data_IF_961487925283
#
_entry.id   IF_961487925283
#
_cell.length_a   1.000
_cell.length_b   1.000
_cell.length_c   1.000
_cell.angle_alpha   90.00
_cell.angle_beta   90.00
_cell.angle_gamma   90.00
#
_symmetry.space_group_name_H-M   'P 1'
#
loop_
_entity.id
_entity.type
_entity.pdbx_description
1 polymer ?
#
# COMPACT_ATOMS: atom_id res chain seq x y z
N UNK A 1 26.31 -14.78 -0.61
CA UNK A 1 25.50 -13.56 -0.30
C UNK A 1 25.27 -13.12 -1.86
N UNK A 2 24.00 -13.25 -2.18
CA UNK A 2 23.34 -12.56 -3.33
C UNK A 2 23.46 -10.80 -3.35
N UNK A 3 24.09 -10.67 -4.24
CA UNK A 3 24.20 -9.08 -4.41
C UNK A 3 23.40 -7.86 -4.02
N UNK A 4 22.41 -8.41 -4.98
CA UNK A 4 20.68 -8.22 -4.72
C UNK A 4 20.02 -7.78 -3.50
N UNK A 5 20.43 -8.62 -2.48
CA UNK A 5 20.26 -8.95 -0.72
C UNK A 5 21.02 -7.41 0.18
N UNK A 6 22.25 -6.84 -0.56
CA UNK A 6 23.15 -5.61 -0.12
C UNK A 6 22.35 -4.26 -0.37
N UNK A 7 21.83 -4.35 -1.56
CA UNK A 7 20.80 -3.28 -1.67
C UNK A 7 19.38 -2.99 -1.67
N UNK A 8 18.63 -3.87 -1.27
CA UNK A 8 17.73 -4.74 -0.28
C UNK A 8 17.60 -4.32 1.08
N UNK A 9 18.89 -4.64 1.94
CA UNK A 9 19.27 -4.09 3.23
C UNK A 9 19.20 -2.75 3.30
N UNK A 10 20.05 -2.07 2.37
CA UNK A 10 19.79 -0.53 2.04
C UNK A 10 18.59 0.08 2.33
N UNK A 11 17.85 -0.24 1.26
CA UNK A 11 16.35 0.10 0.89
C UNK A 11 15.45 0.38 1.94
N UNK A 12 16.22 -1.41 2.80
CA UNK A 12 15.17 -1.72 4.12
C UNK A 12 15.28 -0.52 5.03
N UNK A 13 16.61 -0.09 5.21
CA UNK A 13 17.37 0.79 6.24
C UNK A 13 16.26 2.19 6.11
N UNK A 14 16.31 2.51 4.46
CA UNK A 14 16.14 3.86 4.13
C UNK A 14 15.48 4.07 3.19
N UNK A 15 13.94 3.36 3.39
CA UNK A 15 13.02 2.93 2.27
C UNK A 15 12.52 4.36 1.48
N UNK A 16 12.72 5.15 1.85
CA UNK A 16 12.54 6.96 1.24
C UNK A 16 13.60 7.48 0.37
N UNK A 17 15.06 6.69 0.18
CA UNK A 17 15.84 6.66 -0.91
C UNK A 17 15.89 6.62 -1.84
N UNK A 18 15.23 7.65 -2.60
CA UNK A 18 15.12 7.48 -4.27
C UNK A 18 16.24 6.81 -4.65
N UNK A 19 17.49 7.60 -4.38
CA UNK A 19 19.06 7.06 -5.26
C UNK A 19 19.43 5.90 -4.86
N UNK A 20 18.88 5.47 -3.77
CA UNK A 20 19.42 3.94 -3.31
C UNK A 20 18.35 2.77 -4.63
N UNK A 21 17.25 3.38 -4.81
CA UNK A 21 16.57 2.55 -5.32
C UNK A 21 16.89 2.85 -7.35
N UNK A 22 16.72 3.81 -7.20
CA UNK A 22 17.68 4.23 -8.92
C UNK A 22 18.98 2.85 -9.17
N UNK A 23 20.48 3.14 -8.11
CA UNK A 23 21.27 2.91 -8.29
C UNK A 23 21.23 1.13 -8.54
N UNK A 24 20.15 0.40 -7.70
CA UNK A 24 19.49 -0.52 -8.06
C UNK A 24 18.71 -0.92 -9.16
N UNK A 25 18.18 0.10 -10.04
CA UNK A 25 17.38 -0.49 -11.20
C UNK A 25 18.80 -0.54 -12.06
N UNK A 26 19.29 0.62 -12.18
CA UNK A 26 20.43 0.36 -13.13
C UNK A 26 21.34 -1.11 -12.91
N UNK A 27 21.88 -1.39 -11.45
CA UNK A 27 22.20 -2.98 -11.25
C UNK A 27 21.93 -4.02 -12.21
N UNK A 28 20.29 -4.08 -11.71
CA UNK A 28 19.43 -4.87 -12.35
C UNK A 28 19.19 -5.31 -14.07
N UNK A 29 19.32 -3.84 -14.29
CA UNK A 29 19.30 -3.70 -15.76
C UNK A 29 20.69 -5.09 -16.68
N UNK A 30 21.88 -4.63 -16.27
CA UNK A 30 23.24 -4.95 -16.65
C UNK A 30 23.27 -6.49 -15.98
N UNK A 31 22.17 -7.09 -15.30
CA UNK A 31 22.52 -8.12 -15.06
C UNK A 31 21.72 -9.40 -16.43
N UNK A 32 20.86 -8.44 -17.23
CA UNK A 32 20.37 -8.78 -18.44
C UNK A 32 19.27 -10.04 -18.39
N UNK A 33 18.46 -10.66 -17.04
CA UNK A 33 17.52 -11.09 -17.09
C UNK A 33 16.17 -10.50 -16.90
N UNK A 34 15.28 -11.42 -17.49
CA UNK A 34 13.79 -10.36 -17.49
C UNK A 34 13.39 -10.74 -16.22
N UNK A 35 13.58 -11.04 -15.22
CA UNK A 35 12.86 -10.59 -13.44
C UNK A 35 13.80 -9.31 -13.26
N UNK A 36 14.95 -9.50 -13.45
CA UNK A 36 16.08 -8.08 -12.57
C UNK A 36 15.33 -6.80 -13.89
N UNK A 37 15.05 -6.98 -15.09
CA UNK A 37 14.63 -6.10 -16.22
C UNK A 37 13.05 -5.29 -15.18
N UNK A 38 11.96 -6.47 -15.23
CA UNK A 38 11.07 -6.29 -14.29
C UNK A 38 11.21 -5.66 -13.27
N UNK A 39 11.64 -5.90 -12.37
CA UNK A 39 12.19 -4.98 -10.99
C UNK A 39 12.88 -3.61 -11.17
N UNK A 40 13.61 -3.72 -11.90
CA UNK A 40 14.46 -1.95 -12.45
C UNK A 40 13.20 -1.18 -12.84
N UNK A 41 12.36 -1.75 -14.26
CA UNK A 41 11.16 -0.69 -14.44
C UNK A 41 10.25 -0.44 -13.07
N UNK A 42 9.66 -1.46 -12.48
CA UNK A 42 9.32 -1.09 -10.98
C UNK A 42 9.68 0.05 -10.39
N UNK A 43 11.06 -0.37 -9.98
CA UNK A 43 11.70 1.32 -9.24
C UNK A 43 11.63 1.99 -10.12
N UNK A 44 11.87 2.41 -11.02
CA UNK A 44 11.33 3.59 -11.65
C UNK A 44 10.51 3.92 -11.64
N UNK A 45 9.36 2.95 -12.50
CA UNK A 45 7.85 3.59 -11.93
C UNK A 45 7.55 4.12 -11.28
N UNK A 46 8.07 3.20 -9.54
CA UNK A 46 7.46 3.66 -8.58
C UNK A 46 7.93 5.09 -7.76
N UNK A 47 9.73 5.69 -8.55
CA UNK A 47 9.66 6.78 -8.02
C UNK A 47 9.27 7.69 -9.02
N UNK A 48 8.50 7.31 -10.27
CA UNK A 48 8.02 8.60 -11.41
C UNK A 48 6.91 8.91 -10.64
N UNK A 49 6.06 7.76 -10.59
CA UNK A 49 4.84 7.91 -9.84
C UNK A 49 4.40 8.17 -8.19
N UNK A 50 5.42 8.21 -7.71
CA UNK A 50 5.25 8.89 -6.34
C UNK A 50 5.11 10.46 -6.39
N UNK A 51 4.02 11.28 -6.19
CA UNK A 51 3.34 12.22 -5.88
C UNK A 51 2.17 12.63 -5.30
N UNK A 52 1.01 11.72 -5.26
CA UNK A 52 -0.01 11.73 -4.57
C UNK A 52 -0.08 10.63 -3.42
N UNK A 53 -1.36 10.51 -2.32
CA UNK A 53 -1.56 9.85 -1.70
C UNK A 53 -3.19 9.80 -1.77
N UNK A 54 -3.28 9.96 -3.05
CA UNK A 54 -4.82 10.05 -3.61
C UNK A 54 -5.33 9.29 -4.70
N UNK A 55 -6.53 8.22 -3.96
CA UNK A 55 -7.11 7.08 -4.53
C UNK A 55 -6.06 5.77 -4.17
N UNK A 56 -7.08 4.77 -3.93
CA UNK A 56 -6.38 3.32 -3.58
C UNK A 56 -6.05 2.56 -5.03
N UNK A 57 -6.46 3.45 -6.21
CA UNK A 57 -6.00 2.90 -7.50
C UNK A 57 -4.83 2.83 -8.09
N UNK A 58 -4.06 2.37 -8.40
CA UNK A 58 -2.39 2.75 -8.74
C UNK A 58 -2.28 2.54 -10.51
N UNK A 59 -1.66 2.88 -11.03
CA UNK A 59 -1.58 3.36 -12.74
C UNK A 59 -1.41 1.59 -13.06
N UNK A 60 -1.82 1.43 -14.03
CA UNK A 60 -1.83 0.04 -14.73
C UNK A 60 -0.52 -0.10 -14.69
N UNK A 61 0.67 0.32 -15.18
CA UNK A 61 1.68 -0.15 -16.01
C UNK A 61 2.53 -0.39 -14.24
N UNK A 62 2.00 0.25 -13.33
CA UNK A 62 2.80 -0.39 -11.68
C UNK A 62 1.99 -1.70 -11.34
N UNK A 63 1.18 -1.85 -11.44
CA UNK A 63 0.46 -2.78 -11.15
C UNK A 63 0.68 -3.84 -12.26
N UNK A 64 0.60 -3.89 -13.08
CA UNK A 64 1.59 -4.71 -14.43
C UNK A 64 2.78 -5.68 -14.04
N UNK A 65 3.23 -4.73 -13.40
CA UNK A 65 4.79 -4.58 -12.96
C UNK A 65 4.92 -5.36 -11.87
N UNK A 66 4.11 -4.90 -10.70
CA UNK A 66 4.32 -5.72 -9.22
C UNK A 66 3.43 -7.66 -9.83
N UNK A 67 2.48 -7.29 -10.60
CA UNK A 67 1.95 -8.88 -10.80
C UNK A 67 3.13 -9.74 -11.46
N UNK A 68 4.26 -9.43 -11.95
CA UNK A 68 5.10 -10.38 -12.49
C UNK A 68 6.08 -11.05 -11.24
N UNK A 69 6.11 -9.76 -10.25
CA UNK A 69 7.51 -10.02 -9.04
C UNK A 69 6.67 -10.40 -7.61
N UNK A 70 8.11 -10.96 -7.01
CA UNK A 70 8.09 -11.58 -5.48
C UNK A 70 7.49 -10.70 -4.85
N UNK A 71 6.50 -11.30 -4.63
CA UNK A 71 5.39 -10.41 -3.05
C UNK A 71 6.08 -9.33 -2.04
N UNK A 72 7.61 -10.35 -1.27
CA UNK A 72 8.33 -10.14 -0.29
C UNK A 72 9.31 -8.57 -1.07
N UNK A 73 9.37 -8.90 -2.29
CA UNK A 73 10.92 -7.88 -2.94
C UNK A 73 9.38 -6.52 -3.10
N UNK A 74 8.37 -6.96 -3.53
CA UNK A 74 7.47 -5.55 -3.98
C UNK A 74 7.26 -4.97 -2.65
N UNK A 75 7.01 -5.58 -1.84
CA UNK A 75 6.96 -5.22 0.11
C UNK A 75 7.87 -4.21 0.21
N UNK A 76 9.19 -4.85 0.00
CA UNK A 76 10.82 -3.85 0.19
C UNK A 76 10.40 -2.09 -0.45
N UNK A 77 10.13 -2.50 -1.89
CA UNK A 77 10.53 -1.48 -3.00
C UNK A 77 9.42 -0.48 -2.89
N UNK A 78 7.98 -0.86 -2.16
CA UNK A 78 6.83 -0.08 -2.76
C UNK A 78 6.17 1.08 -2.07
N UNK A 79 6.04 2.23 -2.98
CA UNK A 79 5.74 3.76 -2.43
C UNK A 79 4.13 3.71 -2.31
N UNK A 80 3.51 2.84 -1.97
CA UNK A 80 2.04 3.20 -2.09
C UNK A 80 1.17 3.42 -0.78
N UNK A 81 0.24 4.10 -0.80
CA UNK A 81 -0.29 5.21 -0.10
C UNK A 81 -0.43 4.63 1.51
N UNK A 82 -0.49 4.65 2.78
CA UNK A 82 -1.15 4.25 3.81
C UNK A 82 -3.00 4.47 4.05
N UNK A 83 -3.22 3.40 3.99
CA UNK A 83 -4.94 3.05 4.08
C UNK A 83 -5.69 3.40 5.26
N UNK A 84 -6.48 3.90 5.77
CA UNK A 84 -7.17 2.97 7.11
C UNK A 84 -6.83 3.63 8.44
N UNK A 85 -6.21 5.18 7.97
CA UNK A 85 -5.44 5.77 9.64
C UNK A 85 -6.66 6.62 10.36
N UNK A 86 -6.27 5.97 11.36
CA UNK A 86 -6.88 6.76 12.42
C UNK A 86 -6.69 8.17 12.97
N UNK A 87 -5.75 8.45 12.20
CA UNK A 87 -5.41 10.31 12.62
C UNK A 87 -6.54 11.12 12.57
N UNK A 88 -6.88 11.73 13.59
CA UNK A 88 -7.41 13.39 13.48
C UNK A 88 -7.31 14.21 12.10
N UNK A 89 -6.17 14.38 11.70
CA UNK A 89 -5.75 15.16 10.74
C UNK A 89 -5.46 14.02 9.70
N UNK A 90 -6.00 13.03 9.05
CA UNK A 90 -6.08 12.34 7.97
C UNK A 90 -6.89 12.63 7.41
N UNK A 91 -7.05 13.44 6.20
CA UNK A 91 -7.95 13.43 5.00
C UNK A 91 -8.87 12.47 4.19
N UNK A 92 -10.42 12.79 4.41
CA UNK A 92 -11.37 11.64 4.10
C UNK A 92 -11.20 11.74 2.71
N UNK A 93 -11.24 9.96 2.67
CA UNK A 93 -11.09 9.52 1.08
C UNK A 93 -12.24 10.06 0.02
N UNK A 94 -12.25 10.79 0.06
CA UNK A 94 -12.88 11.56 -1.04
C UNK A 94 -14.42 10.94 -1.51
N UNK A 95 -15.01 10.62 -0.44
CA UNK A 95 -16.50 10.44 -0.19
C UNK A 95 -17.39 12.15 0.45
N UNK A 96 -18.01 11.98 -0.01
CA UNK A 96 -19.05 12.97 0.44
C UNK A 96 -19.73 12.24 1.73
N UNK A 97 -20.18 12.98 2.83
CA UNK A 97 -20.98 12.89 4.17
C UNK A 97 -19.37 12.09 4.90
N UNK A 98 -18.83 11.76 4.72
CA UNK A 98 -18.04 11.12 5.88
C UNK A 98 -17.94 11.09 7.04
N UNK A 99 -17.94 12.68 7.78
CA UNK A 99 -18.50 12.89 9.02
C UNK A 99 -19.64 12.35 9.27
N UNK A 100 -20.67 12.25 8.59
CA UNK A 100 -22.17 12.27 8.72
C UNK A 100 -22.61 10.60 9.60
N UNK A 101 -22.11 9.70 8.07
CA UNK A 101 -21.44 8.42 8.84
C UNK A 101 -20.77 7.90 9.73
N UNK A 102 -19.75 8.79 10.38
CA UNK A 102 -18.99 8.62 11.07
C UNK A 102 -19.78 8.61 12.82
N UNK A 103 -20.17 9.60 12.87
CA UNK A 103 -21.74 10.28 13.75
C UNK A 103 -22.68 8.75 13.58
N UNK A 104 -22.75 8.20 12.63
CA UNK A 104 -24.04 7.32 12.94
C UNK A 104 -24.05 6.11 12.72
N UNK A 105 -22.90 5.61 11.86
CA UNK A 105 -22.64 4.18 12.37
C UNK A 105 -20.85 4.08 13.44
N UNK A 106 -20.41 4.76 14.01
CA UNK A 106 -19.28 4.59 15.27
C UNK A 106 -18.13 3.91 14.34
N UNK A 107 -18.04 3.97 12.80
CA UNK A 107 -16.87 3.26 12.81
C UNK A 107 -15.76 4.59 11.46
N UNK A 108 -14.59 4.30 11.55
CA UNK A 108 -13.46 5.36 11.35
C UNK A 108 -13.72 5.00 10.00
N UNK A 109 -14.10 5.00 8.90
CA UNK A 109 -13.87 4.36 7.58
C UNK A 109 -13.43 5.80 6.79
N UNK A 110 -12.07 5.28 5.74
CA UNK A 110 -11.64 6.10 4.90
C UNK A 110 -10.59 7.50 5.09
N UNK A 111 -9.51 7.48 5.91
CA UNK A 111 -8.59 8.18 6.14
C UNK A 111 -7.26 7.82 5.27
N UNK A 112 -6.73 8.29 4.14
CA UNK A 112 -5.54 8.30 3.32
C UNK A 112 -4.99 8.78 4.38
N UNK A 113 -3.76 8.18 5.35
CA UNK A 113 -2.21 9.56 5.29
C UNK A 113 -1.47 10.17 4.74
N UNK A 114 -1.21 11.12 5.31
CA UNK A 114 -0.29 11.58 4.44
C UNK A 114 0.94 11.34 4.00
N UNK A 115 1.31 10.17 4.97
CA UNK A 115 2.34 9.55 4.60
C UNK A 115 2.29 8.34 4.07
N UNK A 116 3.11 8.02 3.19
CA UNK A 116 3.34 6.62 2.29
C UNK A 116 4.55 5.70 3.15
N UNK A 117 4.26 4.59 2.36
CA UNK A 117 4.36 2.91 3.11
C UNK A 117 6.12 3.51 2.92
N UNK A 118 6.92 3.87 2.19
CA UNK A 118 8.14 4.17 1.70
C UNK A 118 8.92 5.50 2.46
N UNK A 119 7.69 6.50 3.67
CA UNK A 119 8.18 7.22 4.71
C UNK A 119 8.27 6.85 5.86
N UNK A 120 7.67 5.97 6.20
CA UNK A 120 7.21 5.09 7.91
C UNK A 120 8.61 4.39 8.40
N UNK A 121 8.87 4.59 9.66
CA UNK A 121 10.07 3.79 10.22
C UNK A 121 9.97 2.45 10.07
N UNK A 122 11.43 1.81 9.71
CA UNK A 122 11.87 0.36 9.35
C UNK A 122 11.13 -0.56 11.00
N UNK A 123 10.61 -1.63 10.66
CA UNK A 123 11.32 -2.30 11.45
C UNK A 123 11.65 -3.65 11.47
N UNK A 124 11.84 -4.87 12.60
CA UNK A 124 12.56 -6.05 12.16
C UNK A 124 11.68 -7.13 11.18
N UNK A 125 10.16 -6.46 11.15
CA UNK A 125 9.63 -7.38 9.86
C UNK A 125 9.30 -6.19 8.56
N UNK A 126 9.82 -6.59 7.31
CA UNK A 126 9.67 -5.86 6.45
C UNK A 126 8.48 -5.45 5.65
N UNK A 127 7.62 -5.90 6.40
CA UNK A 127 6.20 -6.03 6.13
C UNK A 127 5.46 -5.57 7.41
N UNK A 128 6.06 -4.92 8.37
CA UNK A 128 5.66 -3.98 9.49
C UNK A 128 6.21 -2.68 9.27
N UNK A 129 5.89 -1.74 9.50
CA UNK A 129 6.35 -0.14 9.53
C UNK A 129 5.63 0.72 10.30
N UNK A 130 6.58 1.60 10.93
CA UNK A 130 6.03 2.30 12.18
C UNK A 130 5.67 3.52 11.35
N UNK A 131 4.72 4.53 11.50
CA UNK A 131 4.39 5.36 11.42
C UNK A 131 4.57 6.74 12.45
N UNK A 132 5.09 7.01 12.06
CA UNK A 132 5.48 8.48 13.16
C UNK A 132 4.49 9.48 13.33
N UNK A 133 3.85 9.61 12.06
CA UNK A 133 3.04 10.42 12.08
C UNK A 133 1.36 9.86 13.01
N UNK A 134 0.71 8.83 13.21
CA UNK A 134 -0.24 8.49 13.92
C UNK A 134 0.43 7.49 14.91
N UNK A 135 1.60 6.95 15.03
CA UNK A 135 2.28 6.13 15.89
C UNK A 135 1.20 5.10 16.48
N UNK A 136 1.29 4.51 15.62
CA UNK A 136 0.80 3.00 14.97
C UNK A 136 1.48 2.32 13.88
N UNK A 137 1.77 1.26 14.35
CA UNK A 137 2.21 -0.24 13.17
C UNK A 137 1.16 -0.12 12.12
N UNK A 138 1.67 0.20 10.90
CA UNK A 138 0.88 -0.07 9.73
C UNK A 138 2.14 -1.39 8.86
N UNK A 139 0.36 -2.44 8.57
CA UNK A 139 0.87 -3.61 7.78
C UNK A 139 0.69 -3.32 6.34
N UNK A 140 1.78 -4.05 5.33
CA UNK A 140 1.75 -4.19 4.12
C UNK A 140 0.63 -5.57 4.05
N UNK A 141 0.02 -5.30 3.24
CA UNK A 141 -1.15 -6.59 2.44
C UNK A 141 -0.96 -6.88 0.90
N UNK A 142 -0.50 -7.71 0.65
CA UNK A 142 -0.13 -8.07 -0.81
C UNK A 142 -1.27 -9.07 -1.42
N UNK A 143 -2.59 -8.81 -1.01
CA UNK A 143 -3.91 -9.65 -1.06
C UNK A 143 -4.47 -8.56 -0.08
N UNK A 144 -5.94 -8.33 -1.56
CA UNK A 144 -7.26 -7.69 -0.58
C UNK A 144 -7.65 -8.72 0.52
N UNK A 145 -7.46 -9.86 0.73
CA UNK A 145 -7.94 -10.93 1.87
C UNK A 145 -7.65 -10.39 3.11
N UNK A 146 -5.76 -9.84 2.94
CA UNK A 146 -5.18 -10.12 4.11
C UNK A 146 -5.66 -8.13 4.04
N UNK A 147 -5.75 -7.68 3.06
CA UNK A 147 -6.05 -6.16 3.55
C UNK A 147 -7.34 -5.71 4.19
N UNK A 148 -8.63 -6.80 3.84
CA UNK A 148 -9.99 -6.85 4.83
C UNK A 148 -9.62 -7.34 5.68
N UNK A 149 -8.96 -8.62 6.11
CA UNK A 149 -8.54 -8.96 7.93
C UNK A 149 -8.00 -7.58 8.33
N UNK A 150 -6.99 -6.93 8.13
CA UNK A 150 -6.60 -6.19 8.95
C UNK A 150 -7.18 -4.97 9.09
N UNK A 151 -8.31 -4.36 8.70
CA UNK A 151 -8.84 -3.10 8.20
C UNK A 151 -10.13 -3.55 9.62
N UNK A 152 -10.53 -5.30 9.10
CA UNK A 152 -11.59 -5.71 10.45
C UNK A 152 -11.12 -5.37 11.61
N UNK A 153 -9.87 -4.96 11.61
CA UNK A 153 -9.33 -4.82 13.23
C UNK A 153 -8.90 -3.70 13.42
N UNK A 154 -8.93 -2.54 12.49
CA UNK A 154 -8.82 -1.10 12.75
C UNK A 154 -7.14 -0.80 12.16
N UNK A 155 -6.55 -1.97 11.79
CA UNK A 155 -5.03 -1.30 11.69
C UNK A 155 -5.05 -0.85 10.10
N UNK A 156 -4.20 0.11 10.22
CA UNK A 156 -3.51 1.14 9.10
C UNK A 156 -2.52 0.34 8.21
N UNK A 157 -2.84 -0.05 6.87
CA UNK A 157 -2.51 -0.43 5.80
C UNK A 157 -1.87 -0.16 4.83
N UNK A 158 -0.95 -0.89 4.11
CA UNK A 158 -0.50 -1.01 3.01
C UNK A 158 -0.97 -1.42 1.86
N UNK A 159 -1.66 -1.26 0.72
CA UNK A 159 -1.91 -2.54 -0.34
C UNK A 159 -1.20 -2.40 -1.13
N UNK A 160 -0.17 -3.74 -1.77
CA UNK A 160 0.33 -3.61 -2.82
C UNK A 160 -0.08 -3.44 -4.41
N UNK A 161 0.71 -2.90 -4.78
CA UNK A 161 -0.17 -2.20 -6.40
C UNK A 161 -0.04 -3.61 -7.34
N UNK A 162 0.10 -4.50 -6.90
CA UNK A 162 -0.34 -5.93 -7.72
C UNK A 162 -1.86 -6.01 -7.37
N UNK A 163 -2.61 -5.43 -6.30
CA UNK A 163 -4.03 -6.26 -6.50
C UNK A 163 -4.93 -4.62 -7.23
N UNK A 164 -6.11 -5.74 -8.09
CA UNK A 164 -7.17 -4.54 -8.64
C UNK A 164 -8.24 -4.31 -7.45
N UNK A 165 -7.99 -2.52 -7.54
CA UNK A 165 -8.96 -1.73 -6.43
C UNK A 165 -9.85 -1.61 -6.87
N UNK A 166 -10.69 -0.82 -6.19
CA UNK A 166 -12.15 -0.12 -6.21
C UNK A 166 -12.54 0.60 -5.20
N UNK A 167 -13.12 1.30 -5.30
CA UNK A 167 -13.22 2.79 -4.21
C UNK A 167 -14.23 1.85 -3.23
N UNK A 168 -13.42 2.02 -1.47
CA UNK A 168 -14.55 0.64 -0.79
C UNK A 168 -14.60 -0.09 -0.69
N UNK A 169 -13.36 -0.63 -1.52
CA UNK A 169 -13.29 -2.66 -1.59
C UNK A 169 -12.51 -3.03 0.24
N UNK A 170 -12.46 -2.34 0.92
CA UNK A 170 -12.10 -2.16 2.10
C UNK A 170 -13.18 -1.91 3.05
N UNK A 171 -13.87 -1.70 2.66
CA UNK A 171 -15.36 -1.56 3.72
C UNK A 171 -16.01 -2.60 4.01
N UNK A 172 -16.37 -2.69 5.57
CA UNK A 172 -16.90 -3.96 5.80
C UNK A 172 -18.40 -4.26 5.85
N UNK A 173 -19.36 -2.91 5.75
CA UNK A 173 -20.46 -2.60 5.08
C UNK A 173 -21.01 -2.96 3.78
N UNK A 174 -20.14 -3.11 3.23
CA UNK A 174 -20.45 -3.19 1.67
C UNK A 174 -21.03 -4.99 0.96
N UNK A 175 -20.13 -5.66 2.11
CA UNK A 175 -21.11 -7.25 1.90
C UNK A 175 -22.13 -7.43 2.47
N UNK A 176 -22.51 -6.64 3.00
CA UNK A 176 -24.38 -7.24 3.97
C UNK A 176 -25.27 -6.72 3.23
N UNK A 177 -25.03 -5.82 2.05
CA UNK A 177 -26.59 -5.43 1.56
C UNK A 177 -26.66 -5.93 0.38
N UNK A 178 -25.67 -7.37 -0.36
CA UNK A 178 -26.55 -7.64 -1.51
C UNK A 178 -27.22 -9.55 -1.33
N UNK A 179 -27.22 -9.83 0.45
CA UNK A 179 -28.48 -10.72 0.56
C UNK A 179 -29.25 -10.87 1.32
N UNK A 180 -30.11 -10.70 0.61
CA UNK A 180 -31.71 -10.73 1.08
C UNK A 180 -33.03 -9.50 1.34
N UNK A 181 -33.54 -8.30 0.50
CA UNK A 181 -34.49 -8.42 0.47
C UNK A 181 -35.53 -9.52 0.26
N UNK A 182 -36.24 -10.32 1.31
CA UNK A 182 -37.65 -10.62 1.35
C UNK A 182 -38.83 -9.88 0.49
N UNK A 183 -39.14 -10.14 -0.56
CA UNK A 183 -40.74 -9.04 -0.84
C UNK A 183 -41.37 -9.09 0.50
N UNK A 184 -42.10 -7.48 0.72
CA UNK A 184 -43.24 -7.29 1.19
C UNK A 184 -44.07 -7.79 0.38
N UNK A 185 -45.33 -8.73 1.00
CA UNK A 185 -46.66 -8.85 0.46
C UNK A 185 -47.11 -7.85 0.81
#
# INVERSE_FOLDING_TARGET
MNDEAGFLRALLDAPADDTTRLVLADWLDERGDPESQTKAHFLRASVRLAGTNEGANHPTELRDLAHGLPPEWVAVASKVPVERCADPAAKPSGRPNAEAEFQRLGVRFNFICDQRWDELRPTGDARVRHCERCQKSVRYCDTMEAARAQAKFGNCIAVSPAEERETGDLDIASKMLTLGAPGLI
#
